data_IF_197192731387
#
_entry.id   IF_197192731387
#
_cell.length_a   1.000
_cell.length_b   1.000
_cell.length_c   1.000
_cell.angle_alpha   90.00
_cell.angle_beta   90.00
_cell.angle_gamma   90.00
#
_symmetry.space_group_name_H-M   'P 1'
#
loop_
_entity.id
_entity.type
_entity.pdbx_description
1 polymer ?
#
# COMPACT_ATOMS: atom_id res chain seq x y z
N UNK A 1 79.83 1.06 -38.97
CA UNK A 1 80.50 2.32 -39.21
C UNK A 1 79.65 3.48 -38.09
N UNK A 2 80.10 4.35 -37.46
CA UNK A 2 79.39 4.96 -36.61
C UNK A 2 78.56 4.69 -35.11
N UNK A 3 78.76 4.86 -34.36
CA UNK A 3 78.66 5.17 -32.98
C UNK A 3 77.40 5.76 -32.24
N UNK A 4 76.81 5.85 -31.17
CA UNK A 4 75.94 5.42 -30.54
C UNK A 4 75.09 7.33 -29.66
N UNK A 5 74.39 7.24 -28.81
CA UNK A 5 73.42 8.27 -28.03
C UNK A 5 71.47 8.06 -28.28
N UNK A 6 70.92 7.16 -27.20
CA UNK A 6 70.58 7.66 -25.73
C UNK A 6 70.76 9.31 -25.66
N UNK A 7 68.77 9.38 -25.20
CA UNK A 7 68.36 10.20 -24.07
C UNK A 7 66.84 10.19 -24.74
N UNK A 8 66.17 10.54 -23.40
CA UNK A 8 65.02 11.15 -22.98
C UNK A 8 63.53 10.93 -23.89
N UNK A 9 62.91 10.22 -22.57
CA UNK A 9 61.57 10.74 -22.69
C UNK A 9 60.36 11.27 -23.24
N UNK A 10 59.35 10.55 -22.91
CA UNK A 10 57.84 10.94 -22.28
C UNK A 10 57.36 9.65 -22.15
N UNK A 11 57.19 9.29 -20.71
CA UNK A 11 56.11 8.55 -20.27
C UNK A 11 54.37 9.63 -20.10
N UNK A 12 53.77 9.64 -20.41
CA UNK A 12 52.72 10.40 -19.66
C UNK A 12 51.33 9.24 -20.28
N UNK A 13 50.62 8.90 -19.64
CA UNK A 13 49.50 8.61 -19.01
C UNK A 13 48.48 7.92 -20.25
N UNK A 14 48.02 6.71 -20.45
CA UNK A 14 46.93 6.63 -19.58
C UNK A 14 46.58 4.92 -19.82
N UNK A 15 46.56 4.82 -17.74
CA UNK A 15 46.21 3.41 -17.63
C UNK A 15 44.59 3.33 -17.81
N UNK A 16 44.28 2.97 -18.97
CA UNK A 16 42.84 2.26 -19.43
C UNK A 16 42.49 1.75 -18.27
N UNK A 17 42.34 1.78 -17.23
CA UNK A 17 41.19 0.44 -16.28
C UNK A 17 39.90 0.56 -16.65
N UNK A 18 40.35 -0.93 -18.04
CA UNK A 18 39.02 -1.91 -17.84
C UNK A 18 38.33 -2.07 -16.98
N UNK A 19 38.02 -0.88 -16.57
CA UNK A 19 35.98 -0.40 -15.28
C UNK A 19 35.23 -1.05 -16.91
N UNK A 20 35.33 -2.58 -17.06
CA UNK A 20 34.39 -3.21 -17.14
C UNK A 20 33.39 -3.06 -16.36
N UNK A 21 32.33 -2.00 -16.30
CA UNK A 21 31.08 -1.54 -15.73
C UNK A 21 30.16 -2.60 -16.28
N UNK A 22 30.04 -3.73 -15.37
CA UNK A 22 29.12 -4.41 -15.46
C UNK A 22 27.93 -3.61 -15.13
N UNK A 23 27.30 -3.21 -16.78
CA UNK A 23 25.88 -2.86 -16.10
C UNK A 23 25.42 -3.75 -15.63
N UNK A 24 25.24 -3.43 -13.91
CA UNK A 24 23.94 -3.66 -13.62
C UNK A 24 22.62 -3.27 -14.78
N UNK A 25 22.24 -4.43 -15.43
CA UNK A 25 21.07 -4.15 -15.53
C UNK A 25 19.78 -4.00 -14.81
N UNK A 26 19.48 -2.27 -15.03
CA UNK A 26 18.28 -2.33 -14.35
C UNK A 26 17.05 -3.16 -14.87
N UNK A 27 16.28 -3.71 -13.92
CA UNK A 27 15.31 -5.00 -14.18
C UNK A 27 14.09 -3.90 -14.08
N UNK A 28 14.04 -3.22 -15.37
CA UNK A 28 13.24 -2.82 -16.00
C UNK A 28 13.20 -2.77 -17.18
N UNK A 29 12.00 -2.78 -18.02
CA UNK A 29 11.80 -3.50 -19.41
C UNK A 29 11.52 -5.14 -19.81
N UNK A 30 11.20 -5.62 -18.43
CA UNK A 30 10.63 -7.18 -19.09
C UNK A 30 8.89 -7.09 -17.93
N UNK A 31 7.51 -6.17 -18.68
CA UNK A 31 6.60 -6.05 -18.19
C UNK A 31 6.20 -7.49 -18.13
N UNK A 32 6.26 -7.77 -17.14
CA UNK A 32 5.75 -8.98 -16.48
C UNK A 32 5.11 -7.99 -15.18
N UNK A 33 3.87 -8.38 -14.43
CA UNK A 33 2.94 -7.91 -13.46
C UNK A 33 3.81 -9.21 -12.63
N UNK A 34 3.81 -8.97 -11.20
CA UNK A 34 3.19 -9.98 -10.26
C UNK A 34 1.87 -10.15 -10.07
N UNK A 35 0.83 -11.36 -10.28
CA UNK A 35 -0.03 -11.86 -10.52
C UNK A 35 -0.05 -12.42 -8.88
N UNK A 36 -1.37 -11.39 -7.89
CA UNK A 36 -1.80 -11.98 -6.75
C UNK A 36 -2.45 -13.03 -6.93
N UNK A 37 -2.60 -14.28 -6.36
CA UNK A 37 -3.98 -14.98 -6.12
C UNK A 37 -4.43 -15.69 -5.01
N UNK A 38 -5.35 -16.33 -4.69
CA UNK A 38 -5.57 -16.88 -3.31
C UNK A 38 -5.12 -18.15 -3.99
N UNK A 39 -4.02 -19.20 -2.82
CA UNK A 39 -4.06 -20.45 -2.89
C UNK A 39 -5.14 -20.92 -2.84
N UNK A 40 -5.45 -22.64 -3.50
CA UNK A 40 -5.94 -23.36 -3.72
C UNK A 40 -6.97 -23.85 -2.20
N UNK A 41 -6.23 -23.80 -1.42
CA UNK A 41 -6.49 -23.93 0.27
C UNK A 41 -6.91 -23.14 1.20
N UNK A 42 -7.24 -21.56 0.62
CA UNK A 42 -7.98 -20.79 0.86
C UNK A 42 -6.86 -19.73 2.09
N UNK A 43 -5.93 -20.52 2.52
CA UNK A 43 -4.75 -20.13 3.38
C UNK A 43 -3.81 -18.72 3.35
N UNK A 44 -4.05 -18.15 1.72
CA UNK A 44 -2.83 -17.40 1.89
C UNK A 44 -3.45 -16.51 0.43
N UNK A 45 -2.68 -15.75 0.16
CA UNK A 45 -2.21 -15.36 -1.21
C UNK A 45 -0.78 -15.77 -1.50
N UNK A 46 -0.56 -16.56 -2.90
CA UNK A 46 0.55 -16.85 -3.98
C UNK A 46 0.83 -15.53 -4.80
N UNK A 47 2.12 -15.56 -4.94
CA UNK A 47 2.07 -14.86 -6.30
C UNK A 47 3.17 -15.18 -7.32
N UNK A 48 2.68 -14.65 -8.24
CA UNK A 48 3.24 -15.14 -10.05
C UNK A 48 3.83 -14.09 -10.32
N UNK A 49 4.53 -14.70 -11.85
CA UNK A 49 5.04 -13.57 -12.17
C UNK A 49 3.83 -13.93 -13.79
N UNK A 50 3.16 -12.86 -14.10
CA UNK A 50 2.12 -12.78 -15.62
C UNK A 50 2.60 -12.15 -16.64
N UNK A 51 2.64 -12.43 -17.40
CA UNK A 51 2.88 -11.98 -18.69
C UNK A 51 1.75 -10.67 -19.36
N UNK A 52 1.62 -9.71 -19.34
CA UNK A 52 0.17 -8.96 -20.02
C UNK A 52 -0.03 -9.55 -21.41
N UNK A 53 -0.90 -9.86 -22.28
CA UNK A 53 -1.23 -9.76 -23.35
C UNK A 53 -1.59 -9.00 -23.81
N UNK A 54 -2.38 -8.23 -23.52
CA UNK A 54 -3.26 -7.11 -23.92
C UNK A 54 -2.25 -6.16 -24.67
N UNK A 55 -2.78 -5.11 -25.28
CA UNK A 55 -2.06 -4.10 -25.76
C UNK A 55 -1.93 -3.05 -24.45
N UNK A 56 -0.85 -2.56 -23.84
CA UNK A 56 -0.56 -1.95 -23.12
C UNK A 56 -0.78 -0.85 -22.75
N UNK A 57 -0.89 0.03 -24.03
CA UNK A 57 -1.60 1.50 -23.78
C UNK A 57 -2.96 1.51 -23.99
N UNK A 58 -3.36 -0.04 -23.84
CA UNK A 58 -5.32 -0.21 -23.65
C UNK A 58 -5.60 0.17 -22.43
N UNK A 59 -5.16 0.51 -21.44
CA UNK A 59 -5.58 0.63 -20.16
C UNK A 59 -7.26 -0.52 -19.42
N UNK A 60 -7.86 -0.30 -20.49
CA UNK A 60 -8.81 -1.03 -20.79
C UNK A 60 -9.25 -2.51 -20.68
N UNK A 61 -8.33 -2.78 -21.92
CA UNK A 61 -8.45 -4.24 -22.13
C UNK A 61 -7.34 -4.99 -21.24
N UNK A 62 -6.37 -4.43 -20.43
CA UNK A 62 -4.78 -4.58 -19.89
C UNK A 62 -6.20 -5.01 -18.50
N UNK A 63 -6.78 -4.06 -17.98
CA UNK A 63 -7.19 -4.53 -16.62
C UNK A 63 -8.45 -5.19 -16.67
N UNK A 64 -9.45 -5.43 -18.03
CA UNK A 64 -9.51 -6.48 -17.97
C UNK A 64 -9.20 -8.09 -18.27
N UNK A 65 -8.26 -8.10 -18.61
CA UNK A 65 -7.32 -9.46 -18.85
C UNK A 65 -7.02 -9.69 -17.59
N UNK A 66 -6.50 -8.50 -16.60
CA UNK A 66 -6.36 -9.17 -15.41
C UNK A 66 -7.15 -9.09 -14.17
N UNK A 67 -8.69 -8.75 -14.49
CA UNK A 67 -9.79 -9.41 -13.98
C UNK A 67 -10.50 -10.53 -13.86
N UNK A 68 -9.97 -11.08 -15.50
CA UNK A 68 -10.20 -12.31 -16.23
C UNK A 68 -9.45 -13.46 -15.31
N UNK A 69 -8.27 -12.80 -15.17
CA UNK A 69 -7.91 -13.92 -13.75
C UNK A 69 -8.09 -14.57 -12.62
N UNK A 70 -9.44 -13.75 -11.92
CA UNK A 70 -10.18 -13.67 -10.89
C UNK A 70 -11.12 -14.62 -11.02
N UNK A 71 -11.82 -14.39 -12.07
CA UNK A 71 -12.81 -15.01 -12.45
C UNK A 71 -13.76 -16.65 -12.04
N UNK A 72 -12.67 -17.30 -11.48
CA UNK A 72 -12.72 -18.58 -11.07
C UNK A 72 -12.97 -18.45 -9.08
N UNK A 73 -12.54 -16.86 -8.77
CA UNK A 73 -13.09 -17.19 -7.08
C UNK A 73 -14.14 -15.72 -6.96
N UNK A 74 -14.33 -14.50 -8.13
CA UNK A 74 -15.42 -13.96 -8.14
C UNK A 74 -15.46 -13.34 -9.18
N UNK A 75 -17.04 -13.31 -9.01
CA UNK A 75 -18.13 -12.89 -10.26
C UNK A 75 -17.76 -11.05 -10.37
N UNK A 76 -17.05 -10.85 -11.43
CA UNK A 76 -17.33 -9.45 -11.58
C UNK A 76 -18.40 -9.14 -12.79
N UNK A 77 -18.91 -7.86 -12.58
CA UNK A 77 -20.03 -7.68 -12.85
C UNK A 77 -19.48 -6.79 -14.44
N UNK A 78 -19.16 -5.35 -13.70
CA UNK A 78 -18.19 -4.53 -14.58
C UNK A 78 -17.18 -3.75 -13.97
N UNK A 79 -16.44 -3.01 -14.84
CA UNK A 79 -15.52 -2.29 -13.71
C UNK A 79 -15.39 -0.66 -14.27
N UNK A 80 -14.99 0.40 -14.10
CA UNK A 80 -15.00 1.62 -14.67
C UNK A 80 -13.26 2.12 -14.04
N UNK A 81 -12.77 2.42 -14.96
CA UNK A 81 -11.72 3.53 -14.57
C UNK A 81 -11.69 5.19 -14.87
N UNK A 82 -11.62 5.76 -13.75
CA UNK A 82 -12.13 7.30 -13.46
C UNK A 82 -10.63 7.71 -12.82
N UNK A 83 -9.65 8.44 -13.93
CA UNK A 83 -8.75 8.96 -13.19
C UNK A 83 -7.78 8.34 -13.03
N UNK A 84 -7.35 7.76 -11.66
CA UNK A 84 -6.53 6.97 -11.36
C UNK A 84 -7.02 6.09 -10.21
N UNK A 85 -8.24 5.85 -10.14
CA UNK A 85 -9.56 4.85 -9.30
C UNK A 85 -10.00 4.14 -10.47
N UNK A 86 -10.18 3.03 -9.91
CA UNK A 86 -10.75 1.57 -10.59
C UNK A 86 -11.61 1.45 -9.58
N UNK A 87 -13.09 1.46 -10.18
CA UNK A 87 -14.06 1.35 -9.81
C UNK A 87 -14.51 -0.46 -9.99
N UNK A 88 -14.47 -1.26 -9.02
CA UNK A 88 -15.05 -2.67 -9.66
C UNK A 88 -16.41 -3.17 -8.68
N UNK A 89 -17.08 -3.34 -9.76
CA UNK A 89 -18.44 -4.06 -9.52
C UNK A 89 -18.65 -5.78 -9.50
N UNK A 90 -19.15 -6.11 -8.55
CA UNK A 90 -19.41 -7.71 -8.43
C UNK A 90 -21.02 -8.01 -8.68
N UNK A 91 -20.97 -9.11 -8.83
CA UNK A 91 -22.04 -9.98 -8.68
C UNK A 91 -22.42 -10.11 -7.13
N UNK A 92 -24.07 -10.06 -7.14
CA UNK A 92 -24.84 -10.27 -5.53
C UNK A 92 -24.41 -11.24 -5.00
N UNK A 93 -23.61 -12.30 -5.79
CA UNK A 93 -23.02 -13.77 -5.66
C UNK A 93 -21.41 -13.37 -4.43
N UNK A 94 -21.25 -12.59 -4.56
CA UNK A 94 -20.14 -12.15 -4.13
C UNK A 94 -20.54 -12.30 -2.55
N UNK A 95 -21.44 -11.99 -1.66
CA UNK A 95 -21.58 -12.01 -0.30
C UNK A 95 -21.62 -13.49 0.36
N UNK A 96 -21.80 -14.70 -0.74
CA UNK A 96 -21.40 -16.05 -0.37
C UNK A 96 -20.36 -16.44 -0.34
N UNK A 97 -19.37 -15.97 -0.48
CA UNK A 97 -17.75 -16.00 -0.02
C UNK A 97 -17.97 -15.73 1.42
N UNK A 98 -16.85 -17.06 2.30
CA UNK A 98 -16.44 -16.67 3.73
C UNK A 98 -15.25 -15.79 4.26
N UNK A 99 -15.21 -15.38 4.78
CA UNK A 99 -14.56 -13.77 5.40
C UNK A 99 -13.04 -13.90 5.08
N UNK A 100 -12.69 -14.84 5.21
CA UNK A 100 -11.35 -15.08 4.76
C UNK A 100 -10.89 -15.50 2.99
N UNK A 101 -12.18 -15.88 2.55
CA UNK A 101 -11.78 -15.99 0.97
C UNK A 101 -11.89 -14.46 0.60
N UNK A 102 -13.08 -13.84 0.98
CA UNK A 102 -13.48 -12.18 0.86
C UNK A 102 -12.18 -11.46 0.67
N UNK A 103 -11.73 -11.94 2.03
CA UNK A 103 -10.72 -11.21 2.25
C UNK A 103 -9.61 -10.76 1.12
N UNK A 104 -9.02 -12.47 1.04
CA UNK A 104 -7.96 -12.90 0.39
C UNK A 104 -8.10 -12.15 -1.20
N UNK A 105 -9.21 -11.98 -1.39
CA UNK A 105 -9.57 -12.39 -3.17
C UNK A 105 -10.14 -10.58 -3.42
N UNK A 106 -10.22 -9.75 -2.26
CA UNK A 106 -10.07 -8.63 -2.20
C UNK A 106 -8.90 -7.88 -2.67
N UNK A 107 -8.07 -8.69 -1.79
CA UNK A 107 -6.59 -8.32 -1.65
C UNK A 107 -5.39 -8.75 -2.52
N UNK A 108 -6.44 -10.25 -3.67
CA UNK A 108 -5.58 -10.16 -4.75
C UNK A 108 -5.79 -9.37 -5.99
N UNK A 109 -7.20 -8.39 -5.95
CA UNK A 109 -7.59 -8.14 -6.58
C UNK A 109 -6.66 -6.45 -6.91
N UNK A 110 -6.57 -5.92 -5.36
CA UNK A 110 -6.18 -4.63 -5.11
C UNK A 110 -4.56 -4.38 -5.82
N UNK A 111 -3.66 -5.30 -4.98
CA UNK A 111 -2.58 -6.17 -4.94
C UNK A 111 -1.88 -6.11 -6.33
N UNK A 112 -2.61 -6.95 -7.43
CA UNK A 112 -2.48 -6.83 -8.57
C UNK A 112 -2.90 -5.87 -9.70
N UNK A 113 -3.98 -5.03 -9.32
CA UNK A 113 -4.15 -4.01 -10.30
C UNK A 113 -3.85 -2.55 -10.08
N UNK A 114 -3.27 -2.69 -8.79
CA UNK A 114 -2.40 -0.82 -8.23
C UNK A 114 -0.95 -1.07 -8.45
N UNK A 115 -0.83 -2.13 -9.53
CA UNK A 115 0.66 -2.14 -10.28
C UNK A 115 0.66 -1.30 -11.61
N UNK A 116 -0.43 -1.30 -12.09
CA UNK A 116 -0.49 -0.64 -12.83
C UNK A 116 -0.29 0.82 -13.09
N UNK A 117 0.22 1.84 -13.38
CA UNK A 117 0.31 3.15 -13.53
C UNK A 117 -0.56 3.93 -13.92
N UNK A 118 -2.22 3.63 -14.43
CA UNK A 118 -2.90 3.64 -14.26
C UNK A 118 -4.14 3.88 -13.05
N UNK A 119 -3.63 2.94 -12.56
CA UNK A 119 -4.43 2.45 -11.13
C UNK A 119 -3.94 2.87 -9.75
N UNK A 120 -3.50 3.67 -9.16
CA UNK A 120 -3.39 3.92 -7.71
C UNK A 120 -4.74 3.80 -6.45
N UNK A 121 -5.83 3.53 -7.08
CA UNK A 121 -6.58 3.07 -5.94
C UNK A 121 -7.83 2.12 -6.48
N UNK A 122 -8.63 1.51 -5.86
CA UNK A 122 -9.87 0.39 -6.09
C UNK A 122 -10.31 0.63 -5.19
N UNK A 123 -12.27 0.75 -5.73
CA UNK A 123 -13.55 1.17 -4.76
C UNK A 123 -14.11 -0.57 -5.22
N UNK A 124 -15.18 -0.76 -4.57
CA UNK A 124 -15.53 -2.07 -4.45
C UNK A 124 -17.29 -1.95 -4.49
N UNK A 125 -17.99 -2.45 -5.16
CA UNK A 125 -19.52 -2.26 -5.20
C UNK A 125 -19.66 -3.68 -5.51
N UNK A 126 -21.02 -4.07 -4.80
CA UNK A 126 -21.82 -4.99 -5.58
C UNK A 126 -23.45 -4.40 -6.12
N UNK A 127 -23.42 -4.37 -7.24
CA UNK A 127 -24.93 -3.61 -7.83
C UNK A 127 -24.66 -2.45 -7.65
N UNK A 128 -25.45 -1.30 -7.06
CA UNK A 128 -24.93 0.15 -6.98
C UNK A 128 -24.60 0.65 -5.30
N UNK A 129 -24.78 -0.33 -4.61
CA UNK A 129 -24.08 -0.13 -3.22
C UNK A 129 -22.73 -0.53 -3.11
N UNK A 130 -21.59 0.22 -2.16
CA UNK A 130 -20.89 0.02 -2.04
C UNK A 130 -20.78 -1.18 -1.14
N UNK A 131 -19.24 -2.16 -1.67
CA UNK A 131 -19.44 -3.24 -0.77
C UNK A 131 -19.04 -2.64 0.57
N UNK A 132 -20.43 -3.41 1.22
CA UNK A 132 -20.10 -3.74 2.81
C UNK A 132 -19.67 -4.60 3.27
N UNK A 133 -18.97 -4.68 4.40
CA UNK A 133 -18.30 -6.07 5.53
C UNK A 133 -18.82 -5.38 6.89
N UNK A 134 -19.95 -6.33 7.58
CA UNK A 134 -19.98 -6.53 9.00
C UNK A 134 -20.63 -4.99 9.24
N UNK A 135 -21.39 -4.62 7.99
CA UNK A 135 -22.16 -3.61 8.12
C UNK A 135 -21.81 -2.11 8.14
N UNK A 136 -20.09 -2.02 7.84
CA UNK A 136 -19.44 -1.27 7.74
C UNK A 136 -18.63 -1.14 5.75
N UNK A 137 -18.75 -0.04 5.20
CA UNK A 137 -18.19 -0.07 4.18
C UNK A 137 -17.22 -0.06 3.98
N UNK A 138 -16.18 -0.90 2.69
CA UNK A 138 -15.11 -1.34 2.82
C UNK A 138 -14.19 -0.16 2.73
N UNK A 139 -14.62 0.86 1.05
CA UNK A 139 -14.25 2.06 0.60
C UNK A 139 -13.04 1.71 -0.11
N UNK A 140 -12.28 2.97 -0.13
CA UNK A 140 -11.29 2.76 -1.08
C UNK A 140 -10.32 2.45 -0.87
N UNK A 141 -9.37 1.28 -1.15
CA UNK A 141 -8.20 1.03 -1.24
C UNK A 141 -7.44 0.90 -2.21
N UNK A 142 -5.93 1.00 -1.64
CA UNK A 142 -4.80 1.15 -2.36
C UNK A 142 -3.76 0.00 -2.14
N UNK A 143 -2.36 -0.23 -3.34
CA UNK A 143 -1.27 -1.03 -2.68
C UNK A 143 -0.82 -0.95 -1.29
N UNK A 144 -0.69 0.05 -0.39
CA UNK A 144 -0.91 0.29 0.95
C UNK A 144 -1.36 -0.67 2.13
N UNK A 145 -3.19 -0.98 0.95
CA UNK A 145 -4.21 -1.84 1.97
C UNK A 145 -3.88 -2.81 2.64
N UNK A 146 -2.89 -3.80 1.89
CA UNK A 146 -2.28 -5.03 2.09
C UNK A 146 -1.11 -5.10 2.25
N UNK A 147 -0.55 -5.69 3.14
CA UNK A 147 0.97 -6.81 3.12
C UNK A 147 1.65 -6.97 1.79
N UNK A 148 2.56 -7.61 1.41
CA UNK A 148 3.55 -8.20 0.13
C UNK A 148 2.99 -10.07 0.45
N UNK A 149 3.08 -10.48 1.97
CA UNK A 149 2.94 -12.07 2.41
C UNK A 149 0.94 -11.55 3.63
N UNK A 150 0.40 -12.47 2.95
CA UNK A 150 -1.07 -12.46 2.76
C UNK A 150 -1.45 -13.34 3.18
N UNK A 151 -1.28 -13.57 4.59
CA UNK A 151 -1.64 -15.37 4.91
C UNK A 151 -0.81 -16.12 5.86
N UNK A 152 -1.14 -17.16 6.60
CA UNK A 152 -0.56 -17.37 7.12
C UNK A 152 -0.87 -17.87 8.93
N UNK A 153 -1.79 -17.09 9.27
CA UNK A 153 -2.63 -16.72 10.58
C UNK A 153 -4.12 -16.37 10.10
N UNK A 154 -4.73 -16.62 9.48
CA UNK A 154 -6.12 -15.51 9.00
C UNK A 154 -5.71 -14.30 8.86
N UNK A 155 -6.99 -13.37 8.81
CA UNK A 155 -7.10 -12.26 8.21
C UNK A 155 -6.61 -10.90 9.05
N UNK A 156 -5.59 -11.37 10.02
CA UNK A 156 -4.69 -10.28 10.68
C UNK A 156 -3.51 -10.48 10.40
N UNK A 157 -2.80 -9.38 9.65
CA UNK A 157 -1.21 -8.56 9.59
C UNK A 157 -0.70 -7.51 10.41
N UNK A 158 0.76 -8.77 10.92
CA UNK A 158 1.66 -7.08 11.11
C UNK A 158 2.37 -6.40 10.62
N UNK A 159 1.92 -5.09 10.57
CA UNK A 159 2.38 -4.04 9.98
C UNK A 159 3.11 -3.01 10.64
N UNK A 160 4.56 -3.05 10.15
CA UNK A 160 5.17 -1.77 10.36
C UNK A 160 4.60 -0.23 10.12
N UNK A 161 4.18 0.31 10.56
CA UNK A 161 3.84 2.07 10.16
C UNK A 161 4.69 3.05 11.20
N UNK A 162 4.60 4.10 10.47
CA UNK A 162 5.49 5.33 10.97
C UNK A 162 4.22 6.08 11.33
N UNK A 163 4.12 6.61 12.94
CA UNK A 163 2.70 7.49 13.37
C UNK A 163 3.69 8.70 13.93
N UNK A 164 3.11 10.19 13.48
CA UNK A 164 3.92 11.00 14.08
C UNK A 164 3.48 11.82 15.59
N UNK A 165 3.76 12.20 16.31
CA UNK A 165 3.47 12.82 17.65
C UNK A 165 4.21 14.07 17.89
N UNK A 166 4.11 14.96 19.15
CA UNK A 166 4.76 16.27 19.67
C UNK A 166 5.82 15.73 20.45
N UNK A 167 6.92 16.57 20.27
CA UNK A 167 7.65 16.39 21.04
C UNK A 167 7.51 16.59 22.86
N UNK A 168 7.93 16.76 23.84
CA UNK A 168 7.59 16.48 24.92
C UNK A 168 7.64 18.06 25.04
N UNK A 169 8.59 19.34 24.55
CA UNK A 169 8.47 20.33 24.32
C UNK A 169 6.94 21.15 23.36
N UNK A 170 6.46 20.35 22.85
CA UNK A 170 5.99 20.95 21.43
C UNK A 170 5.87 21.57 20.26
N UNK A 171 7.43 21.34 20.37
CA UNK A 171 8.09 22.55 19.12
C UNK A 171 8.23 21.65 17.86
N UNK A 172 8.49 20.23 17.56
CA UNK A 172 8.60 19.32 16.73
C UNK A 172 7.70 17.99 16.80
N UNK A 173 7.83 17.11 15.39
CA UNK A 173 6.67 16.24 15.10
C UNK A 173 7.83 15.36 15.41
N UNK A 174 7.51 14.21 16.21
CA UNK A 174 8.91 13.27 15.75
C UNK A 174 8.17 11.80 15.49
N UNK A 175 8.64 10.95 14.82
CA UNK A 175 8.39 9.59 13.92
C UNK A 175 8.55 8.64 15.41
N UNK A 176 7.35 7.90 15.14
CA UNK A 176 7.25 6.42 16.18
C UNK A 176 6.71 5.16 15.21
N UNK A 177 8.03 4.61 14.90
CA UNK A 177 7.91 3.02 14.41
C UNK A 177 7.34 2.25 14.77
N UNK A 178 6.26 1.90 14.78
CA UNK A 178 5.42 0.93 15.69
C UNK A 178 4.82 -0.75 14.71
N UNK A 179 4.99 -1.82 14.93
CA UNK A 179 4.32 -2.87 14.66
C UNK A 179 3.38 -3.36 15.18
N UNK A 180 2.29 -3.06 14.19
CA UNK A 180 0.59 -3.06 14.48
C UNK A 180 0.28 -4.27 13.61
N UNK A 181 -0.98 -5.00 14.38
CA UNK A 181 -1.31 -5.96 14.14
C UNK A 181 -2.96 -5.92 13.35
N UNK A 182 -2.66 -5.50 12.25
CA UNK A 182 -4.00 -4.97 10.94
C UNK A 182 -4.76 -6.19 10.92
N UNK A 183 -5.98 -5.72 11.35
CA UNK A 183 -7.24 -6.78 10.65
C UNK A 183 -7.59 -6.54 9.42
N UNK A 184 -7.73 -6.62 8.47
CA UNK A 184 -7.50 -6.39 7.10
C UNK A 184 -9.11 -6.45 6.26
N UNK A 185 -9.86 -6.63 7.15
CA UNK A 185 -11.47 -6.15 7.24
C UNK A 185 -11.89 -5.04 7.57
N UNK A 186 -10.83 -4.14 8.23
CA UNK A 186 -10.94 -2.89 8.59
C UNK A 186 -9.87 -2.38 8.37
N UNK A 187 -10.04 -0.99 7.42
CA UNK A 187 -9.51 0.38 6.51
C UNK A 187 -8.48 0.21 7.26
N UNK A 188 -7.30 0.24 6.95
CA UNK A 188 -5.45 0.93 7.50
C UNK A 188 -5.93 2.08 8.42
N UNK A 189 -6.48 3.19 7.60
CA UNK A 189 -6.46 4.58 7.33
C UNK A 189 -7.04 4.48 9.04
N UNK A 190 -8.19 3.84 9.24
CA UNK A 190 -9.65 4.35 10.40
C UNK A 190 -8.59 3.58 11.42
N UNK A 191 -7.24 2.76 11.34
CA UNK A 191 -6.82 1.68 12.53
C UNK A 191 -5.85 2.53 12.50
N UNK A 192 -5.07 3.34 11.67
CA UNK A 192 -3.93 4.74 11.81
C UNK A 192 -4.29 5.49 12.77
N UNK A 193 -5.44 6.32 12.64
CA UNK A 193 -6.34 7.13 13.00
C UNK A 193 -6.89 7.36 14.38
N UNK A 194 -7.14 5.85 14.68
CA UNK A 194 -7.81 5.30 16.40
C UNK A 194 -6.06 5.33 16.99
N UNK A 195 -5.30 4.48 16.44
CA UNK A 195 -3.89 4.53 17.23
C UNK A 195 -3.19 6.02 17.67
N UNK A 196 -3.38 6.73 16.88
CA UNK A 196 -3.16 8.27 16.49
C UNK A 196 -3.89 8.91 18.31
N UNK A 197 -5.54 9.22 18.16
CA UNK A 197 -6.13 9.16 19.33
C UNK A 197 -5.80 8.63 20.26
N UNK A 198 -5.41 7.53 20.68
CA UNK A 198 -4.81 6.34 21.64
C UNK A 198 -4.27 7.32 22.39
N UNK A 199 -3.05 7.49 21.37
CA UNK A 199 -1.47 8.39 22.44
C UNK A 199 -0.10 7.60 21.99
N UNK A 200 0.71 8.19 22.31
CA UNK A 200 1.79 7.37 21.71
C UNK A 200 2.12 6.25 23.29
N UNK A 201 1.80 6.61 24.58
CA UNK A 201 1.70 5.77 25.35
C UNK A 201 0.91 4.17 25.65
N UNK A 202 0.17 3.86 24.72
CA UNK A 202 -0.43 2.83 24.15
C UNK A 202 0.52 1.85 23.55
N UNK A 203 1.88 2.39 22.64
CA UNK A 203 2.41 2.00 21.78
C UNK A 203 3.98 1.40 22.33
N UNK A 204 3.38 0.06 23.14
CA UNK A 204 4.29 -0.85 23.36
C UNK A 204 5.98 -1.54 23.42
N UNK A 205 5.96 -1.41 22.24
CA UNK A 205 7.02 -1.65 21.33
C UNK A 205 8.15 -0.63 20.71
N UNK A 206 7.47 0.77 21.24
CA UNK A 206 8.77 1.89 21.00
C UNK A 206 8.53 3.09 22.36
N UNK A 207 10.10 3.45 22.13
CA UNK A 207 10.54 4.35 22.82
C UNK A 207 9.36 5.72 22.80
N UNK A 208 8.80 5.92 23.92
CA UNK A 208 7.75 7.11 23.66
C UNK A 208 8.04 8.16 25.21
N UNK A 209 8.86 7.84 25.33
CA UNK A 209 9.38 9.01 26.66
C UNK A 209 10.02 10.25 26.13
N UNK A 210 10.11 10.43 25.00
CA UNK A 210 10.65 11.97 24.14
C UNK A 210 9.23 12.46 23.29
N UNK A 211 8.03 11.91 23.86
CA UNK A 211 7.02 12.61 23.02
C UNK A 211 5.67 12.32 23.94
N UNK A 212 4.72 13.17 23.52
CA UNK A 212 3.79 13.16 23.94
C UNK A 212 2.30 13.13 23.22
N UNK A 213 0.71 13.02 23.41
CA UNK A 213 -0.16 13.74 23.01
C UNK A 213 -0.53 14.76 21.79
N UNK A 214 -1.00 14.49 20.73
CA UNK A 214 -0.96 15.22 19.97
C UNK A 214 -2.54 15.71 19.62
N UNK A 215 -3.37 15.02 20.16
CA UNK A 215 -4.74 15.05 20.22
C UNK A 215 -5.23 15.31 21.61
N UNK A 216 -6.35 15.98 21.77
CA UNK A 216 -6.94 16.16 22.97
C UNK A 216 -7.06 15.36 23.71
N UNK A 217 -7.32 15.19 24.92
CA UNK A 217 -8.03 13.78 25.79
C UNK A 217 -9.02 13.83 25.78
N UNK A 218 -9.68 12.22 25.17
CA UNK A 218 -11.22 12.12 24.83
C UNK A 218 -11.47 12.64 23.23
N UNK A 219 -11.35 12.70 22.64
CA UNK A 219 -11.06 12.75 21.04
C UNK A 219 -11.71 11.43 20.86
N UNK A 220 -12.80 11.49 20.12
CA UNK A 220 -12.87 10.01 19.48
C UNK A 220 -13.31 10.16 17.77
N UNK A 221 -13.46 8.99 17.15
CA UNK A 221 -13.29 8.80 15.97
C UNK A 221 -15.29 8.59 15.78
N UNK A 222 -15.75 9.17 14.79
CA UNK A 222 -17.34 9.34 14.73
C UNK A 222 -17.68 8.67 13.70
N UNK A 223 -16.48 8.95 12.70
CA UNK A 223 -16.39 8.39 10.77
C UNK A 223 -15.28 8.68 10.26
N UNK A 224 -14.97 7.77 9.00
CA UNK A 224 -13.63 8.05 8.78
C UNK A 224 -14.48 7.60 6.68
N UNK A 225 -14.30 8.54 5.97
CA UNK A 225 -14.58 8.10 4.67
C UNK A 225 -13.57 8.47 3.89
N UNK A 226 -12.88 7.80 2.79
CA UNK A 226 -12.11 7.99 1.95
C UNK A 226 -12.55 7.94 0.62
N UNK A 227 -12.56 9.22 0.07
CA UNK A 227 -13.50 9.69 -1.59
C UNK A 227 -12.56 10.92 -2.14
N UNK A 228 -12.58 10.53 -3.36
CA UNK A 228 -11.52 11.27 -4.12
C UNK A 228 -10.30 11.76 -4.18
N UNK A 229 -9.40 10.76 -3.87
CA UNK A 229 -8.60 10.73 -3.28
C UNK A 229 -8.32 11.78 -1.65
N UNK A 230 -9.29 12.03 -1.14
CA UNK A 230 -9.17 12.91 0.40
C UNK A 230 -9.90 12.02 1.58
N UNK A 231 -8.81 11.54 2.64
CA UNK A 231 -9.66 11.07 3.52
C UNK A 231 -10.75 12.37 4.79
N UNK A 232 -11.99 11.98 4.63
CA UNK A 232 -12.54 12.60 5.46
C UNK A 232 -12.76 12.26 7.01
N UNK A 233 -12.25 12.85 7.76
CA UNK A 233 -12.20 12.28 8.89
C UNK A 233 -13.15 12.80 10.33
N UNK A 234 -14.41 12.56 10.43
CA UNK A 234 -15.00 13.17 11.49
C UNK A 234 -14.82 12.80 13.28
N UNK A 235 -14.07 14.15 13.92
CA UNK A 235 -14.17 13.51 15.43
C UNK A 235 -14.90 14.60 16.22
N UNK A 236 -14.89 13.80 17.11
CA UNK A 236 -15.55 14.39 18.49
C UNK A 236 -15.64 15.75 18.68
N UNK A 237 -16.18 16.88 19.55
CA UNK A 237 -15.62 18.08 19.87
C UNK A 237 -14.67 18.22 20.58
N UNK A 238 -14.37 17.27 20.90
CA UNK A 238 -12.82 16.89 22.38
C UNK A 238 -12.30 17.32 21.47
N UNK A 239 -11.78 17.46 20.38
CA UNK A 239 -10.83 17.99 19.57
C UNK A 239 -11.02 19.64 19.31
N UNK A 240 -11.59 20.03 19.41
CA UNK A 240 -11.01 21.42 19.68
C UNK A 240 -10.77 22.13 20.60
N UNK A 241 -10.53 20.98 21.71
CA UNK A 241 -9.92 21.64 23.15
C UNK A 241 -8.44 21.60 23.23
N UNK A 242 -7.64 21.94 22.16
CA UNK A 242 -6.75 22.49 22.00
C UNK A 242 -5.42 22.44 23.37
N UNK A 243 -4.71 22.03 23.37
CA UNK A 243 -3.74 22.27 24.80
C UNK A 243 -2.74 23.77 23.68
N UNK A 244 -2.98 25.15 24.40
CA UNK A 244 -2.76 26.16 23.74
C UNK A 244 -0.71 26.35 23.46
N UNK A 245 0.09 24.90 23.54
CA UNK A 245 1.18 24.74 23.76
C UNK A 245 1.78 23.77 23.12
N UNK A 246 0.45 23.94 21.97
CA UNK A 246 1.46 22.87 20.32
C UNK A 246 1.50 23.58 19.39
N UNK A 247 2.68 23.95 18.76
CA UNK A 247 2.90 24.78 17.75
C UNK A 247 3.37 24.36 16.38
N UNK A 248 2.69 24.21 14.88
CA UNK A 248 3.65 23.59 13.74
C UNK A 248 4.46 24.22 13.14
#
# INVERSE_FOLDING_TARGET
MMKPICFLSVLVCVLVLCCGCQRTVNPDQTGNITLYQMAEDGSKLQSSDYEIQADREDNVAVIQELLDCFKKWVAVDDFQLKEKQLTVTFLSSYYNQDKIDEVLNRASIVKTLCQLSAVEYVEFYVGEDPLMIDGEPVGIMSKLSFLDSVGGGGYTQEKYVTLYFSSNDGTKMQEISTKLTHDMTVPLARLLIEQLLEGPNEISDANTSEVRDTNPSGTKLNSLTIRDHVCYVDLSKEFMNMQADVSS
#
